data_IF_554231962543
#
_entry.id   IF_554231962543
#
_cell.length_a   1.000
_cell.length_b   1.000
_cell.length_c   1.000
_cell.angle_alpha   90.00
_cell.angle_beta   90.00
_cell.angle_gamma   90.00
#
_symmetry.space_group_name_H-M   'P 1'
#
loop_
_entity.id
_entity.type
_entity.pdbx_description
1 polymer ?
#
# COMPACT_ATOMS: atom_id res chain seq x y z
N UNK A 1 14.25 16.26 3.40
CA UNK A 1 13.80 15.58 3.32
C UNK A 1 14.63 14.21 3.54
N UNK A 2 14.26 12.51 3.09
CA UNK A 2 15.05 11.55 3.38
C UNK A 2 16.03 11.12 2.00
N UNK A 3 17.09 11.52 2.13
CA UNK A 3 17.70 11.79 0.47
C UNK A 3 18.22 10.03 -0.03
N UNK A 4 17.95 10.15 -1.40
CA UNK A 4 18.20 8.57 -1.89
C UNK A 4 19.96 8.46 -1.62
N UNK A 5 20.21 9.48 -1.55
CA UNK A 5 22.37 9.91 -1.78
C UNK A 5 22.35 9.59 -0.47
N UNK A 6 21.61 9.33 0.60
CA UNK A 6 22.14 9.11 1.75
C UNK A 6 21.92 7.37 2.28
N UNK A 7 21.25 6.67 1.27
CA UNK A 7 21.06 5.12 1.34
C UNK A 7 22.47 4.22 1.76
N UNK A 8 23.27 4.56 0.98
CA UNK A 8 24.18 3.49 1.15
C UNK A 8 24.90 3.75 2.03
N UNK A 9 25.44 5.17 2.92
CA UNK A 9 25.59 5.65 4.37
C UNK A 9 25.12 4.67 5.49
N UNK A 10 23.72 4.60 5.12
CA UNK A 10 22.20 3.59 6.19
C UNK A 10 22.90 2.71 6.33
N UNK A 11 22.67 2.03 4.88
CA UNK A 11 22.68 0.45 4.22
C UNK A 11 23.84 -0.14 5.38
N UNK A 12 25.41 0.46 4.97
CA UNK A 12 26.48 0.31 5.61
C UNK A 12 26.60 0.35 7.20
N UNK A 13 25.70 0.80 7.50
CA UNK A 13 25.68 0.86 9.32
C UNK A 13 24.06 -0.25 9.30
N UNK A 14 23.56 -0.24 9.04
CA UNK A 14 22.18 -1.43 9.33
C UNK A 14 22.48 -2.79 8.80
N UNK A 15 23.48 -3.04 8.00
CA UNK A 15 23.49 -4.26 6.75
C UNK A 15 24.23 -5.21 8.28
N UNK A 16 24.61 -4.94 9.31
CA UNK A 16 25.20 -6.08 10.52
C UNK A 16 23.86 -6.47 11.49
N UNK A 17 22.92 -5.29 11.63
CA UNK A 17 21.79 -5.87 12.41
C UNK A 17 20.80 -6.46 11.83
N UNK A 18 20.55 -6.07 10.64
CA UNK A 18 19.84 -6.43 8.97
C UNK A 18 20.38 -7.26 7.92
N UNK A 19 20.74 -8.03 8.22
CA UNK A 19 21.50 -8.93 7.36
C UNK A 19 19.92 -8.94 6.01
N UNK A 20 20.70 -9.05 5.05
CA UNK A 20 19.36 -8.73 3.63
C UNK A 20 18.64 -7.77 3.46
N UNK A 21 18.61 -6.41 4.47
CA UNK A 21 18.17 -5.43 3.57
C UNK A 21 18.42 -4.67 2.47
N UNK A 22 16.93 -4.37 1.92
CA UNK A 22 16.86 -4.30 0.56
C UNK A 22 16.35 -2.53 0.47
N UNK A 23 17.31 -2.28 -0.83
CA UNK A 23 17.22 -0.47 -0.91
C UNK A 23 15.80 -0.29 -2.02
N UNK A 24 15.17 1.21 -2.17
CA UNK A 24 14.73 1.09 -2.94
C UNK A 24 15.36 2.43 -3.56
N UNK A 25 14.62 3.11 -4.99
CA UNK A 25 15.77 4.13 -5.60
C UNK A 25 15.46 6.01 -4.74
N UNK A 26 14.29 5.68 -4.30
CA UNK A 26 14.00 6.63 -3.72
C UNK A 26 12.69 6.50 -2.21
N UNK A 27 12.53 7.37 -1.58
CA UNK A 27 11.15 7.21 -0.34
C UNK A 27 9.92 7.09 -1.03
N UNK A 28 9.96 7.80 -2.21
CA UNK A 28 8.47 7.39 -3.03
C UNK A 28 8.82 6.10 -3.61
N UNK A 29 9.49 5.42 -4.00
CA UNK A 29 9.42 3.94 -4.61
C UNK A 29 9.29 3.43 -3.43
N UNK A 30 9.45 3.97 -2.04
CA UNK A 30 9.64 2.99 -0.92
C UNK A 30 8.20 2.98 -0.52
N UNK A 31 7.63 3.69 -0.74
CA UNK A 31 6.13 4.19 -0.22
C UNK A 31 4.57 3.26 -0.81
N UNK A 32 5.23 3.82 -2.22
CA UNK A 32 4.49 2.90 -3.16
C UNK A 32 4.39 1.67 -3.33
N UNK A 33 5.85 0.54 -2.76
CA UNK A 33 5.82 -0.05 -2.50
C UNK A 33 5.58 -1.39 -1.34
N UNK A 34 4.67 -0.27 -0.40
CA UNK A 34 4.09 -0.92 0.59
C UNK A 34 2.22 -2.17 0.42
N UNK A 35 2.89 -3.53 0.71
CA UNK A 35 1.36 -4.17 0.54
C UNK A 35 0.56 -4.06 0.93
N UNK A 36 0.51 -3.84 2.25
CA UNK A 36 -0.67 -3.17 3.05
C UNK A 36 -1.96 -3.16 2.79
N UNK A 37 -1.86 -1.41 2.21
CA UNK A 37 -2.38 -0.92 1.52
C UNK A 37 -3.50 -1.21 0.49
N UNK A 38 -2.22 -2.19 -0.35
CA UNK A 38 -2.99 -2.69 -1.87
C UNK A 38 -4.40 -3.93 -1.56
N UNK A 39 -3.92 -4.42 0.17
CA UNK A 39 -4.36 -6.04 0.43
C UNK A 39 -5.58 -5.33 1.60
N UNK A 40 -5.30 -4.86 2.49
CA UNK A 40 -6.26 -4.56 3.89
C UNK A 40 -7.53 -3.93 3.58
N UNK A 41 -7.75 -2.49 3.40
CA UNK A 41 -8.89 -1.60 3.19
C UNK A 41 -9.69 -2.22 2.09
N UNK A 42 -9.09 -3.00 0.59
CA UNK A 42 -10.54 -3.89 0.02
C UNK A 42 -10.56 -4.50 0.36
N UNK A 43 -9.73 -5.65 1.29
CA UNK A 43 -10.27 -7.07 1.90
C UNK A 43 -11.21 -6.88 3.00
N UNK A 44 -11.18 -5.59 3.93
CA UNK A 44 -11.53 -5.54 5.42
C UNK A 44 -13.14 -5.19 4.90
N UNK A 45 -12.72 -3.63 3.64
CA UNK A 45 -14.39 -3.66 2.94
C UNK A 45 -15.43 -4.08 2.77
N UNK A 46 -14.66 -4.97 2.38
CA UNK A 46 -15.37 -5.77 1.44
C UNK A 46 -16.19 -7.32 2.52
N UNK A 47 -15.48 -7.38 3.35
CA UNK A 47 -15.53 -8.63 4.58
C UNK A 47 -16.42 -7.67 6.18
N UNK A 48 -16.60 -6.29 5.76
CA UNK A 48 -17.19 -5.74 7.26
C UNK A 48 -18.07 -5.69 7.92
N UNK A 49 -19.43 -6.10 7.09
CA UNK A 49 -20.38 -6.87 8.02
C UNK A 49 -19.71 -8.39 8.64
N UNK A 50 -19.49 -8.90 8.18
CA UNK A 50 -18.89 -10.10 8.39
C UNK A 50 -17.95 -10.34 9.47
N UNK A 51 -16.99 -9.18 9.68
CA UNK A 51 -16.02 -8.73 11.01
C UNK A 51 -16.64 -8.39 11.93
N UNK A 52 -18.03 -7.76 11.52
CA UNK A 52 -18.67 -6.79 12.85
C UNK A 52 -19.74 -7.97 13.46
N UNK A 53 -20.15 -8.63 12.54
CA UNK A 53 -21.15 -9.86 13.28
C UNK A 53 -20.12 -11.23 13.66
N UNK A 54 -19.30 -11.08 13.29
CA UNK A 54 -18.58 -12.43 13.91
C UNK A 54 -17.05 -12.59 14.84
N UNK A 55 -16.96 -10.94 14.75
CA UNK A 55 -15.81 -10.39 15.92
C UNK A 55 -14.61 -10.84 15.42
N UNK A 56 -14.68 -10.53 13.74
CA UNK A 56 -13.15 -11.41 13.20
C UNK A 56 -12.81 -12.94 13.20
N UNK A 57 -14.03 -13.76 14.11
CA UNK A 57 -13.74 -15.43 13.74
C UNK A 57 -14.10 -15.69 12.25
N UNK A 58 -13.14 -15.54 11.83
CA UNK A 58 -13.06 -16.16 10.51
C UNK A 58 -11.69 -15.85 10.17
N UNK A 59 -11.26 -16.39 9.10
CA UNK A 59 -9.54 -16.73 8.37
C UNK A 59 -9.77 -15.90 7.45
N UNK A 60 -9.27 -14.78 7.95
CA UNK A 60 -9.31 -13.72 6.85
C UNK A 60 -8.65 -13.54 5.01
N UNK A 61 -7.58 -14.40 5.37
CA UNK A 61 -6.86 -14.56 3.64
C UNK A 61 -7.75 -16.11 3.57
N UNK A 62 -7.88 -17.22 3.95
CA UNK A 62 -8.77 -18.37 3.30
C UNK A 62 -10.36 -17.96 2.85
N UNK A 63 -11.18 -17.51 4.20
CA UNK A 63 -12.31 -17.37 3.75
C UNK A 63 -12.80 -15.88 3.66
N UNK A 64 -12.00 -14.77 3.88
CA UNK A 64 -12.26 -13.28 3.01
C UNK A 64 -11.63 -12.98 1.85
N UNK A 65 -11.06 -13.27 1.26
CA UNK A 65 -9.77 -12.86 0.17
C UNK A 65 -10.54 -14.05 -0.45
N UNK A 66 -11.84 -14.03 -1.13
CA UNK A 66 -12.25 -14.69 -2.19
C UNK A 66 -11.85 -14.56 -3.24
N UNK A 67 -12.06 -14.90 -4.24
CA UNK A 67 -11.90 -14.50 -5.69
C UNK A 67 -11.93 -12.66 -6.48
N UNK A 68 -13.30 -12.55 -6.03
CA UNK A 68 -13.34 -11.66 -6.20
C UNK A 68 -12.69 -10.09 -5.64
N UNK A 69 -12.88 -10.69 -4.31
CA UNK A 69 -12.40 -9.39 -3.39
C UNK A 69 -10.44 -9.65 -3.83
N UNK A 70 -9.90 -10.74 -3.95
CA UNK A 70 -8.58 -10.88 -4.64
C UNK A 70 -8.23 -10.03 -5.64
N UNK A 71 -9.35 -9.94 -7.36
CA UNK A 71 -9.55 -9.04 -8.47
C UNK A 71 -9.64 -7.45 -7.62
N UNK A 72 -10.31 -7.38 -6.53
CA UNK A 72 -10.78 -5.96 -6.12
C UNK A 72 -8.83 -5.36 -5.92
N UNK A 73 -8.60 -6.17 -5.13
CA UNK A 73 -7.53 -6.02 -4.52
C UNK A 73 -6.18 -5.80 -5.68
N UNK A 74 -6.33 -6.40 -6.59
CA UNK A 74 -5.06 -6.72 -7.79
C UNK A 74 -6.04 -5.34 -8.66
N UNK A 75 -7.42 -4.63 -8.73
CA UNK A 75 -7.06 -3.46 -9.14
C UNK A 75 -6.87 -2.81 -8.67
N UNK A 76 -6.48 -2.33 -7.37
CA UNK A 76 -5.92 -1.44 -6.72
C UNK A 76 -4.25 -1.23 -7.03
N UNK A 77 -3.53 -2.48 -6.79
CA UNK A 77 -2.41 -2.78 -7.31
C UNK A 77 -2.11 -2.17 -8.69
N UNK A 78 -3.04 -2.27 -9.47
CA UNK A 78 -2.99 -1.65 -11.23
C UNK A 78 -2.88 0.08 -10.81
N UNK A 79 -3.91 0.49 -10.05
CA UNK A 79 -3.76 2.05 -9.95
C UNK A 79 -2.69 2.52 -9.16
N UNK A 80 -2.14 1.62 -8.38
CA UNK A 80 -0.60 1.75 -7.70
C UNK A 80 0.46 1.67 -8.41
N UNK A 81 0.19 0.58 -9.53
CA UNK A 81 1.90 0.68 -10.26
C UNK A 81 1.39 1.37 -11.14
N UNK A 82 0.40 1.95 -11.90
CA UNK A 82 -0.09 3.36 -12.93
C UNK A 82 0.90 4.77 -12.32
N UNK A 83 0.27 4.79 -10.96
CA UNK A 83 0.87 6.09 -10.46
C UNK A 83 2.36 5.86 -10.27
N UNK A 84 3.01 4.73 -9.78
CA UNK A 84 4.68 4.52 -10.10
C UNK A 84 5.15 4.70 -11.20
N UNK A 85 4.66 3.75 -12.42
CA UNK A 85 5.03 4.33 -13.85
C UNK A 85 4.83 5.66 -13.96
N UNK A 86 3.75 6.36 -14.11
CA UNK A 86 3.78 8.00 -14.07
C UNK A 86 5.61 8.51 -13.40
N UNK A 87 5.89 8.21 -12.42
CA UNK A 87 6.82 8.56 -11.50
C UNK A 87 7.87 7.98 -12.18
N UNK A 88 8.18 7.59 -13.48
CA UNK A 88 9.34 6.53 -13.56
C UNK A 88 9.42 5.21 -12.89
N UNK A 89 8.80 4.82 -12.07
CA UNK A 89 9.25 3.62 -10.99
C UNK A 89 8.82 2.13 -11.83
N UNK A 90 8.71 1.29 -11.85
CA UNK A 90 8.67 0.16 -12.59
C UNK A 90 8.35 -1.07 -10.87
N UNK A 91 7.14 -1.16 -10.80
CA UNK A 91 6.90 -1.71 -9.01
C UNK A 91 6.25 -3.57 -9.49
N UNK A 92 6.84 -4.11 -9.09
CA UNK A 92 6.74 -5.94 -9.06
C UNK A 92 5.00 -5.70 -8.78
N UNK A 93 4.10 -6.60 -9.35
CA UNK A 93 2.43 -6.54 -9.28
C UNK A 93 2.81 -7.15 -7.36
N UNK A 94 1.86 -6.97 -6.71
CA UNK A 94 1.27 -7.37 -5.52
C UNK A 94 0.92 -9.03 -5.16
N UNK A 95 0.64 -9.90 -6.50
CA UNK A 95 0.65 -11.30 -6.80
C UNK A 95 2.45 -11.97 -6.52
N UNK A 96 2.64 -11.27 -7.16
CA UNK A 96 4.31 -11.83 -7.52
C UNK A 96 5.27 -11.23 -6.42
N UNK A 97 4.69 -10.14 -5.88
CA UNK A 97 5.61 -9.86 -4.36
C UNK A 97 5.25 -10.23 -3.06
N UNK A 98 3.74 -11.09 -3.21
CA UNK A 98 3.61 -12.44 -2.75
C UNK A 98 4.28 -13.49 -1.98
N UNK A 99 4.47 -13.84 -3.69
CA UNK A 99 5.40 -15.21 -3.73
C UNK A 99 6.89 -14.77 -3.66
N UNK A 100 7.48 -14.01 -3.76
CA UNK A 100 8.67 -13.85 -3.95
C UNK A 100 9.21 -13.19 -2.19
N UNK A 101 8.02 -12.81 -1.31
CA UNK A 101 7.95 -12.82 -0.21
C UNK A 101 7.79 -14.25 0.69
N UNK A 102 7.94 -15.41 -0.27
CA UNK A 102 7.43 -16.84 0.44
C UNK A 102 5.92 -17.34 0.88
N UNK A 103 5.43 -16.44 0.65
CA UNK A 103 3.95 -16.27 1.48
C UNK A 103 3.47 -17.90 0.08
N UNK A 104 3.56 -17.72 -0.73
CA UNK A 104 2.87 -19.27 -1.56
C UNK A 104 3.46 -19.47 -2.62
N UNK A 105 2.58 -20.27 -3.64
CA UNK A 105 2.83 -20.72 -4.80
C UNK A 105 3.21 -19.69 -5.91
N UNK A 106 3.73 -19.99 -6.90
CA UNK A 106 3.26 -18.53 -7.86
C UNK A 106 1.92 -19.11 -8.36
N UNK A 107 1.30 -17.53 -8.53
CA UNK A 107 0.48 -17.52 -9.61
C UNK A 107 -0.61 -16.30 -9.33
N UNK A 108 -1.35 -16.24 -9.63
CA UNK A 108 -2.65 -15.44 -9.39
C UNK A 108 -2.28 -14.66 -8.00
N UNK A 109 -3.28 -14.04 -7.30
CA UNK A 109 -3.00 -13.37 -5.76
C UNK A 109 -3.74 -14.31 -5.09
N UNK A 110 -5.05 -14.65 -5.30
CA UNK A 110 -5.82 -15.48 -4.50
C UNK A 110 -5.14 -17.31 -4.00
N UNK A 111 -4.65 -17.70 -5.63
CA UNK A 111 -3.77 -18.38 -5.52
C UNK A 111 -2.65 -18.49 -4.55
N UNK A 112 -1.82 -17.83 -4.85
CA UNK A 112 -0.61 -17.14 -4.01
C UNK A 112 -0.88 -17.35 -2.20
N UNK A 113 -2.36 -16.53 -1.90
CA UNK A 113 -2.75 -16.52 -0.38
C UNK A 113 -3.28 -17.46 -0.28
N UNK A 114 -4.13 -17.89 -1.01
CA UNK A 114 -4.45 -19.43 -0.59
C UNK A 114 -3.62 -20.68 -0.77
N UNK A 115 -2.85 -20.89 -1.13
CA UNK A 115 -1.45 -21.64 -1.19
C UNK A 115 -0.87 -21.55 0.23
N UNK A 116 -0.69 -20.74 1.23
CA UNK A 116 -0.10 -20.02 1.74
C UNK A 116 -0.30 -20.62 3.41
N UNK A 117 0.41 -21.41 3.93
CA UNK A 117 -0.06 -21.91 4.90
C UNK A 117 -0.30 -20.87 6.27
N UNK A 118 1.08 -20.19 6.35
CA UNK A 118 0.71 -19.01 7.49
C UNK A 118 -0.53 -17.87 7.15
N UNK A 119 -0.53 -17.38 5.78
CA UNK A 119 -1.73 -16.46 6.09
C UNK A 119 -3.04 -17.36 5.82
N UNK A 120 -3.17 -18.50 5.93
CA UNK A 120 -4.64 -18.69 5.74
C UNK A 120 -4.92 -19.43 6.95
N UNK A 121 -3.98 -18.86 8.06
CA UNK A 121 -4.14 -19.41 9.67
C UNK A 121 -4.59 -17.73 9.94
N UNK A 122 -4.86 -16.20 9.73
CA UNK A 122 -4.95 -15.67 10.09
C UNK A 122 -6.18 -15.13 10.73
N UNK A 123 -6.43 -14.88 11.14
CA UNK A 123 -8.17 -14.27 11.62
C UNK A 123 -8.39 -12.97 10.93
N UNK A 124 -9.11 -12.68 10.64
CA UNK A 124 -9.66 -11.27 10.52
C UNK A 124 -9.47 -10.29 12.40
N UNK A 125 -9.63 -9.19 12.07
CA UNK A 125 -9.43 -8.35 12.85
C UNK A 125 -10.80 -8.34 13.88
N UNK A 126 -10.97 -7.94 14.69
CA UNK A 126 -11.83 -8.57 15.52
C UNK A 126 -12.88 -7.18 15.63
N UNK A 127 -12.55 -6.19 14.97
CA UNK A 127 -13.54 -5.01 15.09
C UNK A 127 -13.13 -4.07 13.48
N UNK A 128 -13.63 -3.21 12.97
CA UNK A 128 -13.03 -2.25 12.10
C UNK A 128 -12.45 -0.83 12.32
N UNK A 129 -12.18 -0.77 14.12
CA UNK A 129 -11.16 -0.19 14.29
C UNK A 129 -10.55 -0.46 14.54
N UNK A 130 -9.34 -0.74 13.19
CA UNK A 130 -8.28 -1.72 12.97
C UNK A 130 -7.28 -0.87 12.50
N UNK A 131 -5.96 -0.84 12.99
CA UNK A 131 -4.95 -0.13 12.01
C UNK A 131 -4.80 -0.27 10.29
N UNK A 132 -5.33 -1.87 10.26
CA UNK A 132 -5.42 -1.99 8.85
C UNK A 132 -6.39 -0.77 8.24
N UNK A 133 -7.37 -0.01 8.21
CA UNK A 133 -7.82 1.04 8.29
C UNK A 133 -7.50 2.32 8.49
N UNK A 134 -7.42 2.32 9.61
CA UNK A 134 -6.87 3.59 10.32
C UNK A 134 -5.42 4.02 9.67
N UNK A 135 -4.22 2.93 9.42
CA UNK A 135 -3.16 3.76 8.94
C UNK A 135 -3.31 3.26 7.05
N UNK A 136 -4.04 2.34 6.87
CA UNK A 136 -3.63 1.97 5.31
C UNK A 136 -4.47 2.77 4.36
N UNK A 137 -5.49 3.29 4.97
CA UNK A 137 -6.50 4.20 3.98
C UNK A 137 -5.61 5.70 4.12
N UNK A 138 -5.67 6.13 5.40
CA UNK A 138 -5.12 8.04 5.17
C UNK A 138 -3.80 7.64 4.41
N UNK A 139 -2.44 7.17 5.33
CA UNK A 139 -1.25 6.77 4.25
C UNK A 139 -0.72 5.97 3.16
N UNK A 140 -1.95 5.27 2.96
CA UNK A 140 -1.87 4.31 1.67
C UNK A 140 -2.70 5.28 0.60
N UNK A 141 -3.75 4.48 0.65
CA UNK A 141 -4.83 4.83 -0.20
C UNK A 141 -4.71 6.26 -0.85
N UNK A 142 -4.82 7.23 0.52
CA UNK A 142 -5.66 8.57 -0.02
C UNK A 142 -4.46 9.52 -0.33
N UNK A 143 -3.18 8.78 0.27
CA UNK A 143 -2.27 9.59 0.11
C UNK A 143 -1.29 8.88 -1.60
N UNK A 144 -1.68 7.94 -1.94
CA UNK A 144 -1.26 7.43 -3.03
C UNK A 144 -1.99 8.31 -4.03
N UNK A 145 -3.22 8.52 -3.61
CA UNK A 145 -4.39 8.88 -4.69
C UNK A 145 -4.13 10.39 -5.08
N UNK A 146 -3.41 11.07 -4.11
CA UNK A 146 -3.43 12.64 -3.95
C UNK A 146 -2.05 12.38 -4.91
N UNK A 147 -1.29 11.95 -4.87
CA UNK A 147 0.39 11.73 -5.62
C UNK A 147 -0.05 11.46 -7.11
N UNK A 148 -0.91 10.48 -7.04
CA UNK A 148 -1.39 9.95 -8.79
C UNK A 148 -2.25 11.02 -8.99
N UNK A 149 -2.83 12.03 -8.78
CA UNK A 149 -4.18 13.60 -9.17
C UNK A 149 -3.10 13.94 -9.44
N UNK A 150 -1.64 14.77 -8.86
CA UNK A 150 -0.74 15.72 -9.60
C UNK A 150 -0.50 15.24 -10.75
N UNK A 151 0.04 14.13 -11.09
CA UNK A 151 0.57 13.42 -11.91
C UNK A 151 0.10 13.40 -13.12
N UNK A 152 -1.91 13.36 -12.76
CA UNK A 152 -2.57 13.24 -14.07
C UNK A 152 -2.84 11.51 -14.33
N UNK A 153 -2.70 11.04 -13.29
CA UNK A 153 -3.02 9.54 -12.78
C UNK A 153 -4.51 9.75 -12.35
N UNK A 154 -5.29 9.10 -12.68
CA UNK A 154 -6.87 8.79 -11.87
C UNK A 154 -6.12 7.43 -11.21
N UNK A 155 -7.12 7.31 -9.50
CA UNK A 155 -7.38 6.13 -8.88
C UNK A 155 -8.58 5.77 -8.32
N UNK A 156 -9.82 5.71 -9.05
CA UNK A 156 -11.21 6.30 -8.87
C UNK A 156 -11.68 4.97 -7.70
N UNK A 157 -10.69 3.40 -7.92
CA UNK A 157 -11.24 2.80 -6.86
C UNK A 157 -10.42 2.83 -5.99
N UNK A 158 -9.12 3.13 -5.65
CA UNK A 158 -8.61 4.02 -4.50
C UNK A 158 -9.46 4.80 -3.87
N UNK A 159 -10.07 6.05 -4.57
CA UNK A 159 -11.01 7.19 -4.62
C UNK A 159 -11.99 6.66 -3.43
N UNK A 160 -12.80 5.72 -4.07
CA UNK A 160 -13.85 4.91 -3.49
C UNK A 160 -13.78 4.16 -2.74
N UNK A 161 -12.74 3.59 -1.96
CA UNK A 161 -12.63 2.56 -0.93
C UNK A 161 -12.29 3.88 0.29
N UNK A 162 -11.30 5.23 0.04
CA UNK A 162 -11.33 6.21 1.05
C UNK A 162 -12.51 6.57 1.31
N UNK A 163 -13.20 6.64 0.78
CA UNK A 163 -14.66 7.37 0.80
C UNK A 163 -15.19 6.48 1.67
N UNK A 164 -15.97 5.02 1.18
CA UNK A 164 -16.53 3.86 2.09
C UNK A 164 -15.45 3.63 3.48
N UNK A 165 -14.39 3.85 3.48
CA UNK A 165 -13.46 3.39 4.73
C UNK A 165 -13.23 4.51 5.37
N UNK A 166 -13.81 5.80 4.62
CA UNK A 166 -14.27 7.10 5.90
C UNK A 166 -15.08 6.94 7.10
N UNK A 167 -16.39 6.37 5.82
CA UNK A 167 -18.02 6.27 6.83
C UNK A 167 -17.19 5.28 7.80
N UNK A 168 -16.79 4.10 7.39
CA UNK A 168 -16.94 2.79 7.97
C UNK A 168 -15.59 2.88 9.59
N UNK A 169 -14.84 4.10 9.25
CA UNK A 169 -13.94 4.36 10.32
C UNK A 169 -14.47 5.78 11.43
N UNK A 170 -15.51 6.11 11.03
CA UNK A 170 -15.82 7.41 11.17
C UNK A 170 -15.04 8.69 11.14
N UNK A 171 -14.14 8.66 10.77
CA UNK A 171 -13.13 9.22 10.57
C UNK A 171 -12.47 9.81 8.78
N UNK A 172 -12.42 11.25 8.62
CA UNK A 172 -12.22 11.17 7.51
C UNK A 172 -10.44 10.70 6.94
N UNK A 173 -10.78 9.73 5.83
CA UNK A 173 -9.44 9.71 5.47
C UNK A 173 -8.54 10.32 4.30
N UNK A 174 -9.13 11.30 4.13
CA UNK A 174 -8.83 12.83 2.74
C UNK A 174 -8.05 13.74 4.36
N UNK A 175 -8.57 13.60 5.14
CA UNK A 175 -7.65 14.74 5.97
C UNK A 175 -6.91 14.30 7.08
N UNK A 176 -6.70 12.88 7.44
CA UNK A 176 -5.78 12.20 7.76
C UNK A 176 -4.61 12.10 7.53
N UNK A 177 -4.43 11.66 5.86
CA UNK A 177 -3.64 11.40 5.47
C UNK A 177 -2.44 12.60 4.85
N UNK A 178 -1.31 11.79 4.19
CA UNK A 178 -0.48 12.67 3.63
C UNK A 178 -0.78 13.09 2.21
N UNK A 179 -1.36 14.69 1.78
CA UNK A 179 -1.22 14.85 0.47
C UNK A 179 -0.14 15.12 0.12
N UNK A 180 -0.22 15.49 -0.77
CA UNK A 180 0.97 16.17 -1.73
C UNK A 180 1.85 17.59 -0.91
N UNK A 181 0.79 18.14 -0.26
CA UNK A 181 1.47 19.43 0.16
C UNK A 181 1.84 19.05 1.97
N UNK A 182 1.50 18.16 2.76
CA UNK A 182 1.68 17.27 3.55
C UNK A 182 3.42 16.85 3.43
N UNK A 183 3.22 16.12 2.20
CA UNK A 183 4.36 15.35 1.98
C UNK A 183 5.40 16.72 1.60
N UNK A 184 5.40 18.25 0.85
CA UNK A 184 6.16 18.98 0.44
C UNK A 184 6.74 18.75 -0.82
N UNK A 185 6.00 18.43 -1.48
CA UNK A 185 5.61 18.35 -3.11
C UNK A 185 4.51 18.67 -3.80
N UNK A 186 4.00 19.09 -3.21
CA UNK A 186 2.89 20.10 -4.14
C UNK A 186 3.54 21.13 -4.95
N UNK A 187 2.68 20.77 -6.21
CA UNK A 187 3.75 21.41 -7.36
C UNK A 187 4.48 20.75 -7.84
N UNK A 188 5.04 20.31 -7.42
CA UNK A 188 6.58 20.07 -8.08
C UNK A 188 6.29 19.22 -9.33
N UNK A 189 6.87 19.70 -10.35
CA UNK A 189 7.24 18.51 -11.68
C UNK A 189 8.17 17.21 -10.90
N UNK A 190 8.19 16.93 -12.48
CA UNK A 190 8.36 15.10 -12.42
C UNK A 190 10.25 15.45 -11.99
N UNK A 191 11.16 16.38 -12.69
CA UNK A 191 12.43 16.44 -12.86
C UNK A 191 12.91 17.22 -11.19
N UNK A 192 11.75 18.30 -10.68
CA UNK A 192 12.08 18.63 -9.22
C UNK A 192 11.67 17.86 -8.22
N UNK A 193 10.52 17.01 -8.46
CA UNK A 193 10.33 15.48 -7.70
C UNK A 193 12.12 14.82 -6.97
N UNK A 194 12.45 14.62 -8.29
CA UNK A 194 13.29 13.38 -8.71
C UNK A 194 14.59 13.82 -7.79
N UNK A 195 15.11 15.63 -8.37
CA UNK A 195 15.69 16.30 -7.55
C UNK A 195 15.89 16.35 -5.86
N UNK A 196 14.80 16.78 -5.24
CA UNK A 196 14.00 16.78 -3.80
C UNK A 196 14.25 14.96 -3.05
N UNK A 197 14.15 13.62 -4.41
CA UNK A 197 13.63 12.50 -3.94
C UNK A 197 14.93 12.43 -3.72
N UNK A 198 16.43 12.71 -4.35
CA UNK A 198 17.83 12.37 -4.08
C UNK A 198 18.58 13.19 -3.34
N UNK A 199 18.09 14.43 -3.11
CA UNK A 199 19.04 15.02 -1.88
C UNK A 199 18.57 15.37 -1.32
N UNK A 200 17.39 15.72 -0.55
CA UNK A 200 16.53 16.27 0.25
C UNK A 200 16.09 17.62 0.18
N UNK A 201 16.63 17.97 -0.95
CA UNK A 201 16.07 19.44 -1.28
C UNK A 201 15.66 20.22 -2.37
N UNK A 202 14.56 20.90 -2.47
CA UNK A 202 13.86 21.37 -3.78
C UNK A 202 15.00 22.72 -3.77
N UNK A 203 16.14 22.36 -4.59
CA UNK A 203 16.73 23.89 -4.99
C UNK A 203 15.52 25.25 -6.08
#
# INVERSE_FOLDING_TARGET
GLPATATDRVCARLSSLFPGIQTYPSAMACGLSAMNPVVHPAGVLMNAGRIEYSHGEFYFYEEGVSPSVAKTIMAVDAERRAIATALGYDLIAADEAFYRAGFGPRGDLWATINGSLMLTQLKAPGSLESRWLSEDIPYGLSTWHDVGAQYGVGAPLMRGLVDIGSVVMGADGWATGRSVRELGIEGMDLDTLNAFLQTGSAL
#
